data_IF_051734393755
#
_entry.id   IF_051734393755
#
_cell.length_a   1.000
_cell.length_b   1.000
_cell.length_c   1.000
_cell.angle_alpha   90.00
_cell.angle_beta   90.00
_cell.angle_gamma   90.00
#
_symmetry.space_group_name_H-M   'P 1'
#
loop_
_entity.id
_entity.type
_entity.pdbx_description
1 polymer ?
#
# COMPACT_ATOMS: atom_id res chain seq x y z
N UNK A 1 4.15 -14.46 -11.47
CA UNK A 1 4.19 -15.47 -10.05
C UNK A 1 3.65 -13.69 -9.30
N UNK A 2 4.47 -12.47 -9.23
CA UNK A 2 3.66 -11.44 -8.93
C UNK A 2 3.14 -11.05 -9.93
N UNK A 3 2.52 -10.52 -10.88
CA UNK A 3 1.85 -9.99 -12.00
C UNK A 3 0.34 -10.58 -12.04
N UNK A 4 0.51 -12.32 -11.75
CA UNK A 4 -1.02 -13.01 -11.91
C UNK A 4 -1.56 -12.85 -10.46
N UNK A 5 -0.63 -12.30 -9.11
CA UNK A 5 -1.19 -12.40 -7.63
C UNK A 5 -1.68 -11.23 -7.62
N UNK A 6 -1.49 -9.94 -8.27
CA UNK A 6 -1.74 -8.60 -8.66
C UNK A 6 -2.99 -8.48 -9.01
N UNK A 7 -3.68 -9.43 -9.96
CA UNK A 7 -4.64 -9.15 -11.17
C UNK A 7 -5.27 -10.22 -10.32
N UNK A 8 -5.11 -11.58 -9.65
CA UNK A 8 -6.21 -11.97 -8.78
C UNK A 8 -6.82 -11.16 -7.67
N UNK A 9 -6.14 -10.31 -6.87
CA UNK A 9 -6.44 -9.13 -5.55
C UNK A 9 -7.46 -8.24 -6.56
N UNK A 10 -6.87 -7.52 -7.80
CA UNK A 10 -7.79 -7.00 -8.49
C UNK A 10 -9.46 -7.54 -8.63
N UNK A 11 -8.92 -8.36 -9.32
CA UNK A 11 -10.89 -9.12 -9.51
C UNK A 11 -11.30 -9.89 -8.33
N UNK A 12 -10.55 -9.80 -7.69
CA UNK A 12 -11.14 -10.28 -6.18
C UNK A 12 -11.81 -9.20 -5.73
N UNK A 13 -10.95 -7.80 -5.20
CA UNK A 13 -11.73 -6.74 -5.08
C UNK A 13 -13.05 -5.96 -5.97
N UNK A 14 -13.78 -6.46 -7.38
CA UNK A 14 -14.42 -5.79 -7.96
C UNK A 14 -15.76 -6.91 -7.24
N UNK A 15 -15.60 -8.50 -6.44
CA UNK A 15 -16.50 -8.56 -5.65
C UNK A 15 -17.11 -8.27 -4.76
N UNK A 16 -16.71 -6.49 -4.32
CA UNK A 16 -17.26 -5.41 -3.63
C UNK A 16 -18.77 -5.14 -4.37
N UNK A 17 -18.67 -5.17 -5.74
CA UNK A 17 -19.74 -4.77 -6.38
C UNK A 17 -21.08 -6.11 -6.41
N UNK A 18 -20.84 -6.98 -6.20
CA UNK A 18 -22.09 -7.95 -5.51
C UNK A 18 -22.76 -8.04 -4.00
N UNK A 19 -21.42 -7.36 -3.33
CA UNK A 19 -21.93 -6.84 -2.27
C UNK A 19 -22.45 -5.86 -1.66
N UNK A 20 -22.60 -4.92 -2.52
CA UNK A 20 -22.82 -3.49 -2.35
C UNK A 20 -24.62 -3.45 -3.09
N UNK A 21 -24.68 -4.07 -3.96
CA UNK A 21 -25.84 -4.52 -4.72
C UNK A 21 -26.53 -5.14 -3.58
N UNK A 22 -26.54 -6.12 -3.30
CA UNK A 22 -26.87 -7.09 -2.05
C UNK A 22 -27.22 -6.58 -1.60
N UNK A 23 -26.62 -5.53 -0.39
CA UNK A 23 -26.94 -4.07 0.36
C UNK A 23 -28.20 -3.48 0.19
N UNK A 24 -27.72 -3.12 -1.38
CA UNK A 24 -28.80 -2.13 -1.73
C UNK A 24 -30.26 -2.51 -1.60
N UNK A 25 -29.99 -3.70 -2.75
CA UNK A 25 -31.83 -4.64 -2.97
C UNK A 25 -32.34 -5.19 -1.90
N UNK A 26 -31.53 -6.17 -1.06
CA UNK A 26 -31.70 -7.12 -0.32
C UNK A 26 -31.64 -6.96 0.97
N UNK A 27 -30.48 -6.84 1.55
CA UNK A 27 -29.96 -6.74 3.03
C UNK A 27 -28.57 -6.64 3.88
N UNK A 28 -28.67 -6.11 4.65
CA UNK A 28 -26.94 -6.33 4.95
C UNK A 28 -26.33 -7.29 5.36
N UNK A 29 -27.13 -8.38 6.32
CA UNK A 29 -27.16 -9.37 6.37
C UNK A 29 -26.09 -10.74 5.04
N UNK A 30 -27.67 -10.62 3.95
CA UNK A 30 -27.17 -11.33 3.21
C UNK A 30 -25.06 -10.91 2.70
N UNK A 31 -25.30 -9.51 2.48
CA UNK A 31 -24.03 -8.32 1.69
C UNK A 31 -22.98 -9.17 2.52
N UNK A 32 -22.97 -9.53 4.17
CA UNK A 32 -21.78 -9.94 5.05
C UNK A 32 -21.71 -11.42 4.79
N UNK A 33 -22.99 -12.51 4.84
CA UNK A 33 -22.95 -13.68 4.71
C UNK A 33 -22.05 -14.18 3.02
N UNK A 34 -22.18 -13.61 1.98
CA UNK A 34 -21.54 -13.44 0.85
C UNK A 34 -19.50 -13.50 0.99
N UNK A 35 -18.88 -12.62 1.78
CA UNK A 35 -17.37 -12.51 2.02
C UNK A 35 -17.35 -13.93 3.34
N UNK A 36 -17.96 -14.49 3.76
CA UNK A 36 -17.94 -15.48 4.78
C UNK A 36 -18.02 -16.96 4.12
N UNK A 37 -18.60 -16.90 3.10
CA UNK A 37 -18.80 -18.16 2.60
C UNK A 37 -17.48 -18.19 1.60
N UNK A 38 -17.15 -17.44 0.84
CA UNK A 38 -15.90 -17.16 0.30
C UNK A 38 -14.66 -17.50 0.93
N UNK A 39 -14.46 -17.19 2.60
CA UNK A 39 -13.62 -17.24 3.23
C UNK A 39 -13.65 -18.62 3.96
N UNK A 40 -14.75 -19.10 4.19
CA UNK A 40 -14.75 -20.69 4.76
C UNK A 40 -14.15 -21.63 3.28
N UNK A 41 -14.38 -21.09 1.95
CA UNK A 41 -14.16 -22.03 0.93
C UNK A 41 -12.45 -21.84 1.41
N UNK A 42 -11.91 -20.31 1.11
CA UNK A 42 -10.60 -20.69 1.01
C UNK A 42 -9.73 -21.29 2.08
N UNK A 43 -10.67 -21.44 3.31
CA UNK A 43 -9.71 -22.33 4.50
C UNK A 43 -9.96 -23.68 4.21
N UNK A 44 -10.99 -24.29 3.48
CA UNK A 44 -11.23 -25.93 2.95
C UNK A 44 -10.32 -26.14 1.83
N UNK A 45 -9.82 -24.74 0.94
CA UNK A 45 -8.56 -25.11 0.14
C UNK A 45 -7.16 -25.41 0.52
N UNK A 46 -7.00 -24.15 1.21
CA UNK A 46 -5.89 -24.45 2.61
C UNK A 46 -5.63 -25.81 3.61
N UNK A 47 -6.83 -26.35 4.01
CA UNK A 47 -6.47 -27.73 4.79
C UNK A 47 -6.73 -29.08 3.76
N UNK A 48 -7.44 -28.41 2.52
CA UNK A 48 -6.86 -29.85 1.49
C UNK A 48 -5.67 -29.71 1.00
N UNK A 49 -4.98 -28.40 0.70
CA UNK A 49 -3.88 -28.62 -0.11
C UNK A 49 -2.96 -28.71 1.29
N UNK A 50 -2.77 -29.00 2.10
CA UNK A 50 -2.00 -28.91 3.48
C UNK A 50 -0.70 -30.09 2.84
N UNK A 51 -0.63 -30.62 2.28
CA UNK A 51 0.57 -32.15 1.92
C UNK A 51 0.87 -31.41 1.00
N UNK A 52 0.71 -30.69 -0.07
CA UNK A 52 1.14 -30.01 -1.37
C UNK A 52 2.13 -28.69 -0.60
N UNK A 53 2.46 -28.36 0.73
CA UNK A 53 2.66 -27.16 0.56
C UNK A 53 4.46 -27.40 1.35
N UNK A 54 5.60 -26.86 0.74
CA UNK A 54 6.51 -26.62 1.48
C UNK A 54 6.92 -26.19 2.80
N UNK A 55 6.54 -26.85 3.60
CA UNK A 55 6.85 -25.74 5.00
C UNK A 55 8.10 -25.69 5.43
N UNK A 56 8.57 -24.23 5.27
CA UNK A 56 9.78 -23.80 5.49
C UNK A 56 10.03 -24.30 7.23
N UNK A 57 11.43 -23.95 7.41
CA UNK A 57 11.66 -24.20 8.81
C UNK A 57 11.53 -22.54 9.48
N UNK A 58 11.31 -22.83 10.81
CA UNK A 58 11.28 -21.43 11.31
C UNK A 58 12.36 -20.39 11.33
N UNK A 59 12.38 -19.57 10.68
CA UNK A 59 13.66 -18.33 10.56
C UNK A 59 12.88 -17.41 11.64
N UNK A 60 13.94 -17.75 12.91
CA UNK A 60 13.54 -16.93 14.04
C UNK A 60 12.95 -15.11 13.80
N UNK A 61 12.85 -14.46 14.64
CA UNK A 61 12.43 -13.51 14.60
C UNK A 61 13.39 -12.53 14.34
N UNK A 62 13.55 -12.22 12.80
CA UNK A 62 14.03 -10.90 12.21
C UNK A 62 14.25 -9.39 13.40
N UNK A 63 12.84 -9.11 13.04
CA UNK A 63 12.69 -7.98 14.00
C UNK A 63 13.73 -7.77 15.32
N UNK A 64 13.45 -9.02 16.07
CA UNK A 64 14.04 -8.64 17.27
C UNK A 64 15.05 -8.94 17.06
N UNK A 65 15.96 -9.38 16.16
CA UNK A 65 17.61 -9.70 16.20
C UNK A 65 17.92 -8.03 15.48
N UNK A 66 16.87 -7.46 14.51
CA UNK A 66 17.42 -6.01 14.23
C UNK A 66 17.48 -4.84 15.04
N UNK A 67 16.17 -5.05 16.57
CA UNK A 67 15.78 -4.13 17.19
C UNK A 67 17.45 -4.08 18.25
N UNK A 68 17.28 -5.59 18.83
CA UNK A 68 18.86 -5.81 19.34
C UNK A 68 19.80 -5.25 19.11
N UNK A 69 20.01 -5.00 17.62
CA UNK A 69 21.25 -4.62 16.81
C UNK A 69 21.38 -2.93 16.95
N UNK A 70 20.21 -2.46 16.98
CA UNK A 70 19.59 -1.07 16.94
C UNK A 70 19.73 -0.22 18.21
N UNK A 71 19.11 -1.11 19.23
CA UNK A 71 19.35 -0.81 20.79
C UNK A 71 21.17 -1.15 21.37
N UNK A 72 21.74 -1.98 20.86
CA UNK A 72 22.67 -1.96 20.80
C UNK A 72 24.05 -0.99 20.72
N UNK A 73 23.13 -0.29 19.11
CA UNK A 73 23.88 0.84 18.72
C UNK A 73 23.75 2.23 19.48
N UNK A 74 22.89 2.21 19.54
CA UNK A 74 21.79 3.50 20.46
C UNK A 74 22.70 3.71 21.73
N UNK A 75 22.47 2.48 22.56
CA UNK A 75 22.95 2.70 23.81
C UNK A 75 24.47 2.26 24.09
N UNK A 76 25.67 2.22 23.41
CA UNK A 76 26.86 2.39 22.97
C UNK A 76 27.03 4.47 22.73
N UNK A 77 26.21 4.25 22.02
CA UNK A 77 26.66 5.75 21.34
C UNK A 77 26.19 6.89 22.24
N UNK A 78 25.53 6.68 23.16
CA UNK A 78 24.60 7.35 24.81
C UNK A 78 25.83 7.30 25.52
N UNK A 79 26.53 5.76 25.54
CA UNK A 79 27.51 5.45 26.58
C UNK A 79 28.46 6.14 26.79
N UNK A 80 29.35 6.31 25.30
CA UNK A 80 30.20 6.30 25.01
C UNK A 80 30.84 7.39 24.00
N UNK A 81 29.52 8.65 23.99
CA UNK A 81 29.35 9.65 22.84
C UNK A 81 30.09 9.28 21.42
N UNK A 82 30.07 10.80 20.59
CA UNK A 82 30.13 9.77 19.11
C UNK A 82 32.30 10.20 19.07
N UNK A 83 32.31 9.22 18.82
CA UNK A 83 33.64 8.25 18.23
C UNK A 83 34.00 8.71 16.79
N UNK A 84 35.49 9.06 16.65
CA UNK A 84 35.90 10.09 15.40
C UNK A 84 35.79 8.55 13.87
N UNK A 85 35.58 7.47 14.40
CA UNK A 85 36.23 6.42 13.52
C UNK A 85 35.07 5.81 13.01
N UNK A 86 33.61 5.85 13.65
CA UNK A 86 32.49 5.44 12.96
C UNK A 86 31.58 6.85 12.51
N UNK A 87 31.50 6.73 11.19
CA UNK A 87 30.61 7.62 10.37
C UNK A 87 29.03 7.58 10.70
N UNK A 88 28.50 6.21 10.75
CA UNK A 88 26.95 6.34 11.02
C UNK A 88 26.60 5.30 12.51
N UNK A 89 25.52 5.17 13.16
CA UNK A 89 25.27 4.61 14.13
C UNK A 89 24.77 3.29 14.34
N UNK A 90 24.66 2.67 12.88
CA UNK A 90 25.10 1.14 13.01
C UNK A 90 26.29 0.48 12.83
N UNK A 91 27.18 1.53 12.93
CA UNK A 91 28.19 0.94 12.44
C UNK A 91 28.97 0.71 14.01
N UNK A 92 28.33 1.00 15.08
CA UNK A 92 28.82 0.85 16.76
C UNK A 92 28.77 -0.29 17.36
N UNK A 93 27.62 -1.08 15.96
CA UNK A 93 27.25 -2.11 16.61
C UNK A 93 28.22 -3.79 15.81
N UNK A 94 28.84 -3.27 14.56
CA UNK A 94 30.29 -3.78 14.00
C UNK A 94 31.29 -3.80 15.34
N UNK A 95 31.75 -3.32 16.34
CA UNK A 95 32.87 -3.50 17.21
C UNK A 95 32.49 -3.94 18.31
N UNK A 96 31.42 -4.83 18.21
CA UNK A 96 30.80 -5.69 19.35
C UNK A 96 31.80 -6.71 18.81
N UNK A 97 33.15 -6.53 19.62
CA UNK A 97 33.92 -7.80 20.20
C UNK A 97 33.07 -9.27 20.37
N UNK A 98 33.53 -10.52 19.93
CA UNK A 98 32.82 -11.37 20.55
C UNK A 98 33.04 -11.13 22.54
N UNK A 99 32.27 -10.94 23.32
CA UNK A 99 32.15 -10.93 24.68
C UNK A 99 32.00 -12.30 25.33
N UNK A 100 32.94 -13.28 25.35
CA UNK A 100 32.91 -14.44 25.74
C UNK A 100 32.12 -13.59 27.04
N UNK A 101 31.49 -14.42 27.60
CA UNK A 101 31.36 -14.60 29.17
C UNK A 101 32.73 -15.78 30.19
N UNK A 102 32.87 -15.28 30.82
CA UNK A 102 33.87 -16.07 32.10
C UNK A 102 33.83 -17.23 31.96
N UNK A 103 32.31 -17.97 31.71
CA UNK A 103 31.67 -19.61 31.42
C UNK A 103 31.89 -20.31 30.02
N UNK A 104 32.85 -19.53 29.13
CA UNK A 104 32.80 -20.01 27.93
C UNK A 104 31.99 -20.40 27.16
N UNK A 105 30.62 -19.61 27.30
CA UNK A 105 29.55 -19.69 26.43
C UNK A 105 28.98 -18.06 25.91
N UNK A 106 29.79 -18.06 24.67
CA UNK A 106 29.47 -17.30 23.83
C UNK A 106 28.10 -16.81 23.16
N UNK A 107 27.40 -15.98 23.76
CA UNK A 107 25.72 -15.68 23.88
C UNK A 107 25.81 -14.15 22.86
N UNK A 108 26.96 -13.87 22.83
CA UNK A 108 27.03 -12.54 21.70
C UNK A 108 27.74 -13.01 20.16
N UNK A 109 28.43 -13.68 20.64
CA UNK A 109 29.28 -14.23 19.02
C UNK A 109 28.88 -14.40 17.95
N UNK A 110 27.47 -14.76 18.07
CA UNK A 110 27.14 -15.83 16.55
C UNK A 110 26.03 -15.02 16.22
N UNK A 111 25.25 -13.92 17.12
CA UNK A 111 24.47 -13.03 16.05
C UNK A 111 24.79 -11.97 15.44
N UNK A 112 26.00 -11.47 15.02
CA UNK A 112 26.49 -10.14 15.12
C UNK A 112 27.56 -10.36 14.02
N UNK A 113 27.03 -11.34 12.75
CA UNK A 113 27.61 -11.31 12.02
C UNK A 113 27.90 -9.93 10.82
N UNK A 114 29.04 -9.55 10.52
CA UNK A 114 29.29 -7.95 10.25
C UNK A 114 28.51 -7.95 8.98
N UNK A 115 28.10 -8.97 8.27
CA UNK A 115 27.17 -8.53 6.90
C UNK A 115 25.92 -8.28 7.16
N UNK A 116 25.31 -8.93 8.41
CA UNK A 116 24.39 -8.41 8.99
C UNK A 116 24.07 -7.24 9.01
N UNK A 117 24.93 -6.85 9.71
CA UNK A 117 24.92 -4.97 9.82
C UNK A 117 25.29 -4.24 8.50
N UNK A 118 25.93 -4.53 8.02
CA UNK A 118 25.78 -4.21 6.94
C UNK A 118 24.53 -4.51 5.75
N UNK A 119 23.53 -5.51 5.89
CA UNK A 119 23.09 -5.56 5.29
C UNK A 119 21.62 -4.46 5.78
N UNK A 120 21.92 -4.45 7.64
CA UNK A 120 20.68 -3.73 7.54
C UNK A 120 20.75 -2.53 7.68
N UNK A 121 22.29 -1.82 7.36
CA UNK A 121 22.70 -0.46 6.97
C UNK A 121 21.98 -0.25 5.82
N UNK A 122 21.72 -1.19 4.82
CA UNK A 122 21.55 -0.99 3.22
C UNK A 122 19.89 -0.66 3.15
N UNK A 123 19.77 -1.50 3.90
CA UNK A 123 17.79 -2.02 4.70
C UNK A 123 17.61 -0.65 5.19
N UNK A 124 18.18 -0.22 5.68
CA UNK A 124 17.38 1.02 6.46
C UNK A 124 17.47 2.23 5.44
N UNK A 125 18.99 2.49 4.99
CA UNK A 125 19.08 3.91 3.74
C UNK A 125 17.42 3.71 2.79
N UNK A 126 17.70 2.30 1.68
CA UNK A 126 16.31 2.19 1.54
C UNK A 126 14.98 2.75 2.28
N UNK A 127 14.62 2.07 2.75
CA UNK A 127 13.63 2.10 4.23
C UNK A 127 13.07 3.59 4.22
N UNK A 128 13.97 4.84 3.66
CA UNK A 128 14.07 6.17 4.03
C UNK A 128 13.11 6.46 2.72
N UNK A 129 13.13 6.01 2.01
CA UNK A 129 11.73 6.48 0.98
C UNK A 129 10.63 6.10 1.32
N UNK A 130 10.09 4.60 2.24
CA UNK A 130 9.01 4.49 3.30
C UNK A 130 8.38 5.83 3.75
N UNK A 131 9.39 6.66 4.39
CA UNK A 131 8.76 7.42 5.42
C UNK A 131 7.69 8.36 4.31
N UNK A 132 7.84 8.51 3.72
CA UNK A 132 7.22 9.77 2.41
C UNK A 132 5.44 8.58 2.07
N UNK A 133 5.51 7.37 2.39
CA UNK A 133 4.34 6.68 1.78
C UNK A 133 3.24 6.83 2.20
N UNK A 134 3.46 7.47 4.10
CA UNK A 134 2.08 7.36 4.60
C UNK A 134 1.31 8.58 4.12
N UNK A 135 1.74 9.98 3.41
CA UNK A 135 1.38 10.90 2.87
C UNK A 135 0.43 10.35 1.51
N UNK A 136 1.20 9.37 0.98
CA UNK A 136 0.25 8.56 0.01
C UNK A 136 -0.62 8.06 0.13
N UNK A 137 -0.68 7.40 1.57
CA UNK A 137 -1.85 6.15 1.40
C UNK A 137 -2.52 7.02 2.07
N UNK A 138 -2.79 9.00 3.09
CA UNK A 138 -3.70 9.42 3.42
C UNK A 138 -4.19 10.02 2.02
N UNK A 139 -3.80 10.24 0.61
CA UNK A 139 -4.53 11.17 -0.79
C UNK A 139 -5.06 9.25 -0.77
N UNK A 140 -4.77 8.50 -1.02
CA UNK A 140 -4.81 6.83 -1.40
C UNK A 140 -6.47 6.70 -0.87
N UNK A 141 -6.61 6.69 0.77
CA UNK A 141 -7.50 6.45 1.28
C UNK A 141 -9.06 7.38 1.44
N UNK A 142 -8.70 8.33 0.58
CA UNK A 142 -9.82 8.93 0.53
C UNK A 142 -10.30 8.60 -0.58
N UNK A 143 -10.26 7.69 -1.07
CA UNK A 143 -11.09 7.34 -2.39
C UNK A 143 -12.17 6.14 -1.77
N UNK A 144 -11.89 5.60 -0.14
CA UNK A 144 -12.74 4.86 0.52
C UNK A 144 -13.54 5.57 1.56
N UNK A 145 -13.52 7.06 1.12
CA UNK A 145 -14.15 7.70 2.55
C UNK A 145 -14.51 8.77 1.75
N UNK A 146 -14.07 10.11 2.02
CA UNK A 146 -14.36 11.44 1.05
C UNK A 146 -14.99 10.95 -0.13
N UNK A 147 -14.40 10.35 -0.97
CA UNK A 147 -15.50 10.01 -2.72
C UNK A 147 -16.37 9.92 -2.33
N UNK A 148 -16.77 8.95 -1.58
CA UNK A 148 -17.74 8.07 -1.49
C UNK A 148 -19.01 9.50 -0.84
N UNK A 149 -18.51 9.54 0.10
CA UNK A 149 -19.13 10.90 0.82
C UNK A 149 -20.06 11.85 -0.57
N UNK A 150 -18.71 12.31 -1.20
CA UNK A 150 -18.76 13.49 -2.29
C UNK A 150 -19.80 13.10 -3.33
N UNK A 151 -19.50 11.64 -3.60
CA UNK A 151 -20.27 10.78 -4.70
C UNK A 151 -21.54 10.55 -4.24
N UNK A 152 -22.18 10.80 -3.08
CA UNK A 152 -23.49 10.98 -2.47
C UNK A 152 -24.12 11.78 -2.63
N UNK A 153 -23.51 13.29 -3.25
CA UNK A 153 -24.57 14.38 -3.37
C UNK A 153 -24.61 14.47 -5.00
N UNK A 154 -23.98 13.65 -5.85
CA UNK A 154 -24.32 13.70 -7.13
C UNK A 154 -25.24 12.67 -7.57
N UNK A 155 -25.96 12.65 -8.96
CA UNK A 155 -26.60 11.95 -9.63
C UNK A 155 -25.60 10.56 -10.10
N UNK A 156 -25.79 9.84 -9.12
CA UNK A 156 -25.00 8.57 -9.78
C UNK A 156 -26.43 7.12 -10.33
N UNK A 157 -27.06 7.89 -10.50
CA UNK A 157 -28.43 6.89 -11.16
C UNK A 157 -28.61 5.67 -10.66
N UNK A 158 -28.57 4.66 -11.22
CA UNK A 158 -29.18 3.23 -10.61
C UNK A 158 -28.10 2.55 -9.64
N UNK A 159 -26.45 2.79 -9.60
CA UNK A 159 -25.59 2.62 -9.10
C UNK A 159 -25.84 2.75 -7.55
N UNK A 160 -25.14 2.00 -6.74
CA UNK A 160 -24.61 2.63 -5.32
C UNK A 160 -23.17 3.20 -5.48
N UNK A 161 -23.19 4.38 -4.63
CA UNK A 161 -21.87 5.20 -4.46
C UNK A 161 -20.98 4.48 -4.44
N UNK A 162 -21.00 3.42 -3.66
CA UNK A 162 -19.46 2.25 -3.13
C UNK A 162 -18.99 2.18 -4.58
N UNK A 163 -19.73 1.42 -5.20
CA UNK A 163 -19.91 1.19 -6.60
C UNK A 163 -18.27 1.70 -7.33
N UNK A 164 -18.34 3.27 -6.86
CA UNK A 164 -17.68 3.71 -7.73
C UNK A 164 -15.71 3.20 -7.27
N UNK A 165 -15.77 3.17 -6.00
CA UNK A 165 -14.22 2.12 -5.70
C UNK A 165 -14.14 1.17 -6.60
N UNK A 166 -15.36 0.96 -7.24
CA UNK A 166 -14.18 -0.41 -8.07
C UNK A 166 -13.88 0.20 -9.37
N UNK A 167 -14.16 1.50 -9.71
CA UNK A 167 -13.42 2.15 -10.50
C UNK A 167 -11.62 1.88 -10.79
N UNK A 168 -10.95 2.05 -9.81
CA UNK A 168 -9.90 1.85 -9.10
C UNK A 168 -9.11 0.39 -9.94
N UNK A 169 -9.86 -0.88 -9.42
CA UNK A 169 -9.31 -2.41 -9.67
C UNK A 169 -9.83 -2.34 -11.20
N UNK A 170 -10.78 -1.58 -11.50
CA UNK A 170 -11.15 -1.40 -13.08
C UNK A 170 -9.83 -1.18 -14.18
N UNK A 171 -9.74 0.18 -13.48
CA UNK A 171 -8.59 0.95 -14.19
C UNK A 171 -7.30 0.25 -13.82
N UNK A 172 -6.89 -0.55 -12.88
CA UNK A 172 -5.53 -1.27 -12.76
C UNK A 172 -5.88 -2.50 -13.26
N UNK A 173 -6.62 -3.33 -13.91
CA UNK A 173 -6.74 -4.68 -14.71
C UNK A 173 -6.65 -4.11 -15.87
N UNK A 174 -7.31 -3.10 -16.85
CA UNK A 174 -6.86 -2.44 -18.16
C UNK A 174 -5.39 -2.27 -18.02
N UNK A 175 -5.12 -1.15 -17.05
CA UNK A 175 -3.39 -0.56 -17.42
C UNK A 175 -2.49 -1.06 -16.64
N UNK A 176 -2.52 -1.65 -16.13
CA UNK A 176 -1.70 -2.90 -15.94
C UNK A 176 -1.17 -3.56 -17.19
N UNK A 177 -1.70 -4.29 -17.75
CA UNK A 177 -1.23 -4.88 -19.41
C UNK A 177 -0.87 -3.80 -20.30
N UNK A 178 -1.43 -2.35 -20.12
CA UNK A 178 -0.78 -1.41 -21.23
C UNK A 178 0.32 -0.89 -20.97
N UNK A 179 0.82 -0.78 -19.73
CA UNK A 179 2.30 -0.37 -18.60
C UNK A 179 3.18 -1.51 -18.88
N UNK A 180 2.60 -2.80 -18.33
CA UNK A 180 3.97 -3.87 -18.79
C UNK A 180 4.23 -4.09 -20.72
N UNK A 181 2.98 -4.00 -21.61
CA UNK A 181 3.65 -4.20 -22.97
C UNK A 181 3.84 -3.13 -23.48
N UNK A 182 3.29 -1.80 -23.65
CA UNK A 182 2.99 -0.96 -24.20
C UNK A 182 4.43 0.41 -23.43
N UNK A 183 3.91 1.09 -22.50
CA UNK A 183 4.73 1.87 -21.75
C UNK A 183 6.20 1.30 -21.50
N UNK A 184 6.34 0.38 -20.55
CA UNK A 184 7.60 0.09 -20.19
C UNK A 184 8.37 -0.17 -21.64
N UNK A 185 8.49 -0.93 -22.31
CA UNK A 185 9.06 -1.14 -23.92
C UNK A 185 9.03 0.03 -24.34
N UNK A 186 8.55 0.53 -24.80
CA UNK A 186 8.64 2.13 -25.49
C UNK A 186 9.15 2.81 -24.91
N UNK A 187 9.42 2.97 -23.50
CA UNK A 187 10.51 3.85 -22.52
C UNK A 187 12.03 3.21 -22.80
N UNK A 188 11.83 1.55 -22.80
CA UNK A 188 12.90 0.98 -22.95
C UNK A 188 13.66 1.17 -24.37
N UNK A 189 13.26 1.31 -25.27
CA UNK A 189 13.22 2.26 -26.78
C UNK A 189 13.84 3.10 -26.63
N UNK A 190 12.96 4.17 -26.06
CA UNK A 190 13.94 5.56 -26.04
C UNK A 190 14.97 5.77 -24.87
N UNK A 191 15.38 4.62 -24.22
CA UNK A 191 16.84 4.79 -23.69
C UNK A 191 16.31 5.46 -22.39
N UNK A 192 15.45 5.54 -21.61
CA UNK A 192 15.14 6.56 -20.98
C UNK A 192 15.14 4.99 -19.55
N UNK A 193 16.12 5.57 -18.42
CA UNK A 193 16.65 4.53 -17.41
C UNK A 193 15.10 5.23 -16.67
N UNK A 194 14.24 4.36 -16.39
CA UNK A 194 13.29 4.64 -15.31
C UNK A 194 13.51 3.85 -14.02
N UNK A 195 13.94 4.87 -13.32
CA UNK A 195 14.50 4.09 -11.99
C UNK A 195 13.74 4.24 -11.23
N UNK A 196 13.54 3.21 -9.95
CA UNK A 196 12.02 2.84 -9.27
C UNK A 196 11.96 4.32 -8.67
N UNK A 197 12.60 4.92 -7.99
CA UNK A 197 12.54 6.59 -7.19
C UNK A 197 11.78 7.01 -8.25
N UNK A 198 12.37 7.65 -9.43
CA UNK A 198 11.78 8.38 -10.76
C UNK A 198 9.86 8.00 -11.01
N UNK A 199 9.55 6.28 -10.78
CA UNK A 199 8.80 5.75 -11.04
C UNK A 199 7.66 6.56 -9.79
N UNK A 200 8.14 5.99 -8.68
CA UNK A 200 7.90 6.46 -7.57
C UNK A 200 6.92 8.15 -7.27
N UNK A 201 8.14 8.87 -7.89
CA UNK A 201 7.89 10.78 -7.74
C UNK A 201 6.87 10.68 -8.72
N UNK A 202 6.51 10.16 -9.88
CA UNK A 202 5.59 10.12 -11.20
C UNK A 202 4.50 9.55 -10.63
N UNK A 203 3.75 8.44 -9.47
CA UNK A 203 2.69 7.99 -8.82
C UNK A 203 2.24 9.36 -7.74
N UNK A 204 3.27 9.47 -6.85
CA UNK A 204 3.07 11.23 -5.89
C UNK A 204 2.42 12.12 -6.70
N UNK A 205 3.06 12.45 -7.93
CA UNK A 205 2.63 13.52 -8.70
C UNK A 205 1.04 13.03 -9.40
N UNK A 206 1.11 12.38 -10.05
CA UNK A 206 -0.70 11.69 -10.35
C UNK A 206 -1.52 11.64 -9.06
N UNK A 207 -1.25 11.11 -7.63
CA UNK A 207 -2.31 11.80 -6.95
C UNK A 207 -1.92 12.81 -6.63
N UNK A 208 -0.85 13.60 -6.37
CA UNK A 208 -1.21 15.13 -6.14
C UNK A 208 -2.49 15.53 -7.36
N UNK A 209 -2.39 15.32 -8.62
CA UNK A 209 -3.33 15.59 -9.50
C UNK A 209 -5.07 15.62 -9.35
N UNK A 210 -5.11 14.36 -8.66
CA UNK A 210 -5.62 13.49 -8.21
C UNK A 210 -6.69 14.42 -7.38
N UNK A 211 -5.74 14.57 -5.93
CA UNK A 211 -6.00 15.33 -4.68
C UNK A 211 -6.49 16.81 -5.37
N UNK A 212 -5.77 17.48 -6.13
CA UNK A 212 -6.35 18.77 -6.68
C UNK A 212 -7.71 18.56 -7.53
N UNK A 213 -7.82 17.83 -8.11
CA UNK A 213 -9.05 18.12 -9.20
C UNK A 213 -10.44 17.75 -7.94
N UNK A 214 -10.30 17.15 -7.10
CA UNK A 214 -11.25 16.43 -6.02
C UNK A 214 -12.01 18.08 -5.29
N UNK A 215 -11.40 18.49 -5.37
CA UNK A 215 -12.04 20.15 -4.65
C UNK A 215 -12.45 20.90 -5.75
N UNK A 216 -11.88 20.62 -7.35
CA UNK A 216 -13.01 21.16 -8.27
C UNK A 216 -13.68 21.18 -8.59
N UNK A 217 -14.52 19.43 -8.66
CA UNK A 217 -15.60 18.73 -8.76
C UNK A 217 -15.91 19.17 -6.88
N UNK A 218 -15.88 19.47 -6.23
CA UNK A 218 -16.68 19.68 -4.89
C UNK A 218 -17.10 21.27 -4.89
N UNK A 219 -16.26 22.16 -6.00
CA UNK A 219 -16.73 23.15 -6.32
C UNK A 219 -17.68 23.38 -7.15
N UNK A 220 -18.08 22.54 -8.19
CA UNK A 220 -19.11 22.47 -9.16
C UNK A 220 -20.19 21.65 -8.60
N UNK A 221 -20.07 21.33 -7.44
CA UNK A 221 -21.33 20.41 -7.30
C UNK A 221 -22.11 21.63 -6.36
N UNK A 222 -21.41 22.46 -5.75
CA UNK A 222 -21.73 23.45 -5.09
C UNK A 222 -22.37 24.68 -5.77
N UNK A 223 -21.75 24.54 -7.22
CA UNK A 223 -22.15 25.42 -8.04
C UNK A 223 -23.75 24.99 -8.92
N UNK A 224 -24.24 23.64 -8.71
CA UNK A 224 -25.70 23.32 -9.79
C UNK A 224 -26.39 22.77 -8.68
N UNK A 225 -27.43 23.66 -8.94
CA UNK A 225 -28.73 23.36 -8.08
C UNK A 225 -28.65 22.26 -8.05
N UNK A 226 -30.29 22.03 -7.19
CA UNK A 226 -30.84 22.70 -6.66
C UNK A 226 -30.45 22.75 -5.03
N UNK A 227 -29.80 22.15 -4.16
CA UNK A 227 -29.14 22.71 -2.76
C UNK A 227 -28.02 22.76 -2.62
N UNK A 228 -28.21 24.11 -2.99
CA UNK A 228 -26.85 24.94 -1.89
C UNK A 228 -26.69 25.03 -0.39
N UNK A 229 -27.61 24.76 0.49
CA UNK A 229 -27.15 25.00 2.00
C UNK A 229 -27.52 23.26 2.12
N UNK A 230 -26.51 22.35 2.90
CA UNK A 230 -26.77 21.13 3.48
C UNK A 230 -27.47 21.33 5.33
N UNK A 231 -27.71 22.73 5.34
CA UNK A 231 -28.41 23.03 6.96
C UNK A 231 -29.84 22.90 6.62
N UNK A 232 -30.51 22.98 5.44
CA UNK A 232 -32.21 23.09 5.49
C UNK A 232 -32.45 21.61 5.23
N UNK A 233 -33.05 21.04 6.82
CA UNK A 233 -34.15 19.91 6.76
C UNK A 233 -34.96 19.59 5.82
N UNK A 234 -34.48 18.64 5.00
CA UNK A 234 -35.10 18.11 3.71
C UNK A 234 -36.47 17.83 4.13
N UNK A 235 -37.48 18.41 3.92
CA UNK A 235 -38.89 18.04 3.50
C UNK A 235 -38.98 16.58 3.05
N UNK A 236 -39.89 16.01 3.68
CA UNK A 236 -40.27 14.24 2.86
C UNK A 236 -40.76 14.55 1.51
N UNK A 237 -39.68 14.44 0.64
CA UNK A 237 -39.88 14.31 -1.01
C UNK A 237 -38.86 15.71 -1.95
N UNK A 238 -37.91 16.05 -1.32
CA UNK A 238 -37.01 16.57 -2.42
C UNK A 238 -35.75 15.68 -2.39
N UNK A 239 -35.24 15.71 -3.79
CA UNK A 239 -34.33 14.50 -4.59
C UNK A 239 -33.02 15.25 -3.58
N UNK A 240 -32.20 14.37 -3.25
CA UNK A 240 -31.21 14.45 -1.86
C UNK A 240 -30.33 14.59 -2.98
N UNK A 241 -29.88 14.53 -4.06
CA UNK A 241 -28.87 14.81 -5.10
C UNK A 241 -28.34 16.06 -5.71
N UNK A 242 -27.78 16.35 -6.48
CA UNK A 242 -27.26 18.03 -7.24
C UNK A 242 -27.49 17.18 -8.66
N UNK A 243 -27.81 17.62 -9.64
CA UNK A 243 -27.83 17.85 -11.13
C UNK A 243 -26.30 17.53 -12.07
N UNK A 244 -25.45 16.84 -10.99
CA UNK A 244 -23.86 16.53 -11.70
C UNK A 244 -24.13 15.20 -11.74
N UNK A 245 -23.55 14.74 -12.54
CA UNK A 245 -23.04 13.49 -12.78
C UNK A 245 -21.99 12.83 -12.09
N UNK A 246 -21.80 12.12 -11.35
CA UNK A 246 -20.82 11.00 -11.18
C UNK A 246 -19.40 10.89 -12.16
N UNK A 247 -19.85 11.33 -13.18
CA UNK A 247 -18.64 10.91 -14.37
C UNK A 247 -17.16 12.06 -14.04
N UNK A 248 -18.19 13.19 -13.38
CA UNK A 248 -17.01 13.70 -13.34
C UNK A 248 -15.79 13.55 -11.81
N UNK A 249 -15.93 12.99 -10.90
CA UNK A 249 -15.38 12.18 -9.77
C UNK A 249 -14.35 11.52 -10.92
N UNK A 250 -14.33 10.99 -12.14
CA UNK A 250 -14.26 9.93 -13.17
C UNK A 250 -12.23 10.03 -13.35
N UNK A 251 -12.31 10.93 -13.45
CA UNK A 251 -10.88 11.47 -13.74
C UNK A 251 -9.71 11.36 -12.03
N UNK A 252 -10.61 11.89 -10.74
CA UNK A 252 -9.90 11.37 -9.70
C UNK A 252 -9.69 10.11 -9.40
N UNK A 253 -10.52 9.05 -9.70
CA UNK A 253 -10.10 7.49 -9.50
C UNK A 253 -9.51 7.28 -10.37
N UNK A 254 -8.89 7.73 -11.93
CA UNK A 254 -8.39 7.19 -12.85
C UNK A 254 -6.53 7.72 -12.30
N UNK A 255 -6.56 8.81 -11.96
CA UNK A 255 -5.68 9.39 -11.40
C UNK A 255 -4.46 8.59 -10.14
N UNK A 256 -5.60 8.31 -9.14
CA UNK A 256 -5.75 7.47 -8.54
C UNK A 256 -4.89 6.02 -8.78
N UNK A 257 -5.70 5.17 -9.70
CA UNK A 257 -5.21 4.18 -10.26
C UNK A 257 -3.86 4.04 -11.20
N UNK A 258 -3.41 4.78 -11.56
CA UNK A 258 -2.45 5.30 -12.72
C UNK A 258 -1.23 5.98 -11.59
N UNK A 259 -1.62 6.15 -10.09
CA UNK A 259 -0.71 6.72 -9.36
C UNK A 259 -0.16 5.23 -8.42
N UNK A 260 -1.25 4.39 -8.15
CA UNK A 260 -0.86 2.91 -7.24
C UNK A 260 -0.15 2.17 -8.49
N UNK A 261 -0.33 2.08 -9.98
CA UNK A 261 1.02 1.12 -10.57
C UNK A 261 2.06 1.88 -10.48
N UNK A 262 2.45 2.96 -10.40
CA UNK A 262 3.44 4.11 -10.42
C UNK A 262 4.55 3.62 -8.85
N UNK A 263 3.56 3.77 -7.85
CA UNK A 263 4.02 4.05 -6.36
C UNK A 263 3.70 2.85 -5.68
N UNK A 264 2.64 1.91 -5.49
CA UNK A 264 2.67 1.10 -5.23
C UNK A 264 3.02 -0.26 -5.44
N UNK A 265 2.65 -0.92 -6.86
CA UNK A 265 3.62 -1.52 -7.20
C UNK A 265 5.55 -1.26 -7.36
N UNK A 266 5.74 -0.39 -7.54
CA UNK A 266 6.85 0.38 -7.99
C UNK A 266 7.37 -0.28 -6.53
N UNK A 267 6.68 0.30 -5.04
CA UNK A 267 7.31 0.28 -3.99
C UNK A 267 7.26 -1.06 -3.20
N UNK A 268 6.33 -1.95 -3.57
CA UNK A 268 6.83 -3.43 -3.39
C UNK A 268 8.05 -4.15 -3.97
N UNK A 269 8.02 -3.88 -5.21
CA UNK A 269 8.94 -4.12 -6.26
C UNK A 269 10.36 -3.81 -5.32
N UNK A 270 10.33 -2.57 -5.06
CA UNK A 270 11.70 -1.81 -4.25
C UNK A 270 11.99 -2.40 -3.18
N UNK A 271 10.90 -2.63 -2.49
CA UNK A 271 11.10 -2.99 -1.16
C UNK A 271 11.42 -4.75 -0.91
N UNK A 272 11.46 -5.83 -1.97
CA UNK A 272 11.46 -6.92 -2.38
C UNK A 272 13.18 -7.26 -2.73
N UNK A 273 14.09 -6.00 -3.67
CA UNK A 273 14.90 -5.71 -4.64
C UNK A 273 15.89 -5.39 -3.60
N UNK A 274 15.64 -4.65 -2.90
CA UNK A 274 16.39 -3.79 -1.97
C UNK A 274 16.66 -4.86 -0.34
N UNK A 275 15.56 -5.20 -0.26
CA UNK A 275 16.05 -6.33 1.18
C UNK A 275 16.82 -7.28 0.54
N UNK A 276 17.67 -8.04 1.92
CA UNK A 276 18.66 -8.91 1.75
C UNK A 276 17.88 -10.19 1.89
N UNK A 277 18.29 -11.11 1.20
CA UNK A 277 17.45 -12.70 0.78
C UNK A 277 17.28 -12.86 1.88
N UNK A 278 17.56 -12.78 3.07
CA UNK A 278 17.15 -12.71 4.92
C UNK A 278 16.29 -12.20 5.57
N UNK A 279 16.31 -10.91 4.85
CA UNK A 279 15.27 -9.56 5.50
C UNK A 279 14.24 -9.47 4.65
N UNK A 280 13.99 -10.30 3.66
CA UNK A 280 12.67 -9.50 2.73
C UNK A 280 11.32 -9.25 4.07
N UNK A 281 11.10 -9.81 4.98
CA UNK A 281 9.90 -9.64 5.12
C UNK A 281 9.94 -8.26 6.13
N UNK A 282 11.33 -7.82 6.52
CA UNK A 282 11.50 -6.31 6.78
C UNK A 282 11.00 -5.50 5.72
N UNK A 283 11.34 -5.06 4.65
CA UNK A 283 10.47 -4.73 3.85
C UNK A 283 9.86 -4.72 3.50
N UNK A 284 8.89 -5.43 3.94
CA UNK A 284 7.13 -5.69 3.83
C UNK A 284 6.26 -5.16 4.57
N UNK A 285 7.35 -5.31 6.09
CA UNK A 285 6.61 -4.60 7.21
C UNK A 285 7.13 -3.59 7.58
N UNK A 286 7.75 -2.62 7.05
CA UNK A 286 8.32 -1.31 6.46
C UNK A 286 6.99 -0.39 5.80
N UNK A 287 6.79 -1.56 4.84
CA UNK A 287 5.58 -1.09 3.44
C UNK A 287 4.27 -1.11 3.81
N UNK A 288 3.87 -1.61 5.01
CA UNK A 288 2.32 -2.10 5.48
C UNK A 288 2.46 -1.11 6.62
#
# INVERSE_FOLDING_TARGET
MFNWFYWAINIGALSSIVTTNTEKYHSFWLAYLLPLIVFIGAIVVLIVGRNRYVQKPPSGSLLIRAGRVIGTAIQKRWRFGKQPNHRNLLDYAKETSPQVDENGRGIVAVVNNNAFVDDLKKAVRSCRVFLFYPFYWICYNQMSTNLISQAAQMNVGPLPNDVLQNIDPIVLIVFIPVFDKLIYPCMRRFQINFAPIARITLGFFCISIAMAWAPVVQNQIYATGPNYSFLNELEEGQQKYNDITVVWQTPTYFFIAVSEIFASITGLEYASTQAPASMKGVGMVLWC
#
